data_IF_767778161249
#
_entry.id   IF_767778161249
#
_cell.length_a   1.000
_cell.length_b   1.000
_cell.length_c   1.000
_cell.angle_alpha   90.00
_cell.angle_beta   90.00
_cell.angle_gamma   90.00
#
_symmetry.space_group_name_H-M   'P 1'
#
loop_
_entity.id
_entity.type
_entity.pdbx_description
1 polymer ?
#
# COMPACT_ATOMS: atom_id res chain seq x y z
N UNK A 1 23.70 -26.06 -53.30
CA UNK A 1 24.61 -25.57 -52.54
C UNK A 1 24.37 -24.37 -51.52
N UNK A 2 23.88 -23.57 -50.78
CA UNK A 2 23.93 -23.16 -49.91
C UNK A 2 24.20 -21.66 -50.15
N UNK A 3 23.38 -20.85 -49.63
CA UNK A 3 23.06 -19.48 -49.32
C UNK A 3 23.28 -19.18 -47.85
N UNK A 4 24.14 -18.34 -47.06
CA UNK A 4 23.51 -17.97 -45.87
C UNK A 4 22.97 -16.94 -45.29
N UNK A 5 22.40 -17.35 -44.67
CA UNK A 5 21.37 -16.29 -43.80
C UNK A 5 22.26 -15.42 -42.84
N UNK A 6 22.53 -14.55 -42.97
CA UNK A 6 23.46 -13.71 -41.53
C UNK A 6 22.52 -13.24 -40.93
N UNK A 7 22.00 -13.95 -39.36
CA UNK A 7 21.49 -13.32 -38.26
C UNK A 7 21.97 -11.93 -38.09
N UNK A 8 20.59 -11.26 -37.77
CA UNK A 8 20.76 -9.76 -37.20
C UNK A 8 19.93 -10.31 -35.65
N UNK A 9 20.84 -9.92 -34.69
CA UNK A 9 20.24 -10.58 -33.00
C UNK A 9 18.97 -9.27 -33.30
N UNK A 10 18.28 -10.14 -33.22
CA UNK A 10 17.29 -9.45 -32.15
C UNK A 10 16.91 -9.77 -31.05
N UNK A 11 17.23 -8.31 -30.01
CA UNK A 11 16.99 -7.95 -29.13
C UNK A 11 15.13 -8.54 -28.62
N UNK A 12 15.80 -9.99 -27.77
CA UNK A 12 14.22 -10.31 -26.76
C UNK A 12 14.02 -9.19 -26.19
N UNK A 13 12.35 -8.54 -25.93
CA UNK A 13 11.94 -7.90 -25.19
C UNK A 13 11.30 -9.05 -24.29
N UNK A 14 12.00 -9.39 -22.67
CA UNK A 14 11.51 -10.07 -21.61
C UNK A 14 10.12 -9.56 -21.24
N UNK A 15 9.26 -10.58 -21.43
CA UNK A 15 8.01 -10.80 -20.70
C UNK A 15 6.64 -9.72 -20.76
N UNK A 16 6.26 -9.78 -21.74
CA UNK A 16 4.77 -9.54 -21.85
C UNK A 16 3.87 -10.14 -20.92
N UNK A 17 3.17 -10.38 -20.19
CA UNK A 17 2.11 -10.71 -19.50
C UNK A 17 1.54 -11.93 -19.50
N UNK A 18 1.74 -12.53 -18.23
CA UNK A 18 1.55 -14.02 -18.14
C UNK A 18 0.48 -13.14 -17.15
N UNK A 19 -0.80 -14.07 -17.86
CA UNK A 19 -2.30 -13.59 -16.85
C UNK A 19 -2.87 -14.75 -16.28
N UNK A 20 -3.04 -15.24 -15.08
CA UNK A 20 -3.84 -16.22 -14.33
C UNK A 20 -3.59 -16.62 -12.93
N UNK A 21 -4.15 -15.79 -11.65
CA UNK A 21 -4.17 -16.34 -10.68
C UNK A 21 -3.60 -16.75 -10.17
N UNK A 22 -1.99 -16.33 -9.67
CA UNK A 22 -1.12 -16.33 -8.80
C UNK A 22 -0.87 -16.47 -6.99
N UNK A 23 -1.03 -17.25 -6.29
CA UNK A 23 -0.70 -16.11 -4.84
C UNK A 23 -0.45 -14.64 -4.83
N UNK A 24 -0.98 -14.07 -4.10
CA UNK A 24 -0.77 -12.85 -3.86
C UNK A 24 -0.49 -12.48 -2.10
N UNK A 25 0.80 -11.83 -1.99
CA UNK A 25 1.07 -11.03 -0.54
C UNK A 25 -0.50 -9.92 -0.77
N UNK A 26 -0.91 -9.97 0.75
CA UNK A 26 -2.15 -8.57 1.04
C UNK A 26 -0.85 -7.73 1.65
N UNK A 27 -1.53 -6.49 1.15
CA UNK A 27 -0.70 -5.36 1.73
C UNK A 27 -1.65 -4.24 2.25
N UNK A 28 -0.83 -3.23 2.95
CA UNK A 28 -2.04 -2.19 3.64
C UNK A 28 -1.02 -1.09 3.26
N UNK A 29 -1.17 0.01 3.03
CA UNK A 29 -1.25 1.40 2.98
C UNK A 29 -0.83 2.45 3.88
N UNK A 30 -0.51 2.81 4.81
CA UNK A 30 -0.66 3.79 5.65
C UNK A 30 0.20 5.39 5.31
N UNK A 31 -0.63 6.68 5.64
CA UNK A 31 -0.01 7.86 5.92
C UNK A 31 -0.73 8.62 6.78
N UNK A 32 -0.98 9.79 7.32
CA UNK A 32 -1.35 10.83 7.91
C UNK A 32 -2.94 10.54 7.88
N UNK A 33 -3.35 11.13 6.71
CA UNK A 33 -4.63 11.53 6.65
C UNK A 33 -5.30 10.48 5.64
N UNK A 34 -4.75 9.40 5.34
CA UNK A 34 -5.62 8.76 4.31
C UNK A 34 -5.63 9.58 3.00
N UNK A 35 -5.10 10.41 2.35
CA UNK A 35 -5.47 11.58 1.24
C UNK A 35 -4.68 11.29 -0.08
N UNK A 36 -3.09 11.21 0.34
CA UNK A 36 -2.34 11.39 -1.21
C UNK A 36 -1.08 10.32 -0.84
N UNK A 37 0.01 9.72 -0.10
CA UNK A 37 0.72 8.92 -0.14
C UNK A 37 0.50 7.50 -0.38
N UNK A 38 -0.68 7.01 1.03
CA UNK A 38 -1.54 5.97 1.20
C UNK A 38 -2.50 5.54 0.25
N UNK A 39 -2.89 6.67 -0.48
CA UNK A 39 -4.28 6.30 -2.04
C UNK A 39 -3.26 6.05 -3.06
N UNK A 40 -2.36 6.83 -3.37
CA UNK A 40 -1.43 6.73 -4.54
C UNK A 40 -1.03 5.54 -4.45
N UNK A 41 0.07 4.99 -3.37
CA UNK A 41 -0.01 3.45 -3.20
C UNK A 41 -0.67 2.70 -3.63
N UNK A 42 -2.30 2.84 -2.76
CA UNK A 42 -3.20 2.05 -3.11
C UNK A 42 -3.37 1.50 -4.06
N UNK A 43 -3.71 2.77 -5.36
CA UNK A 43 -4.06 2.73 -6.48
C UNK A 43 -3.22 2.00 -6.87
N UNK A 44 -1.79 2.29 -6.81
CA UNK A 44 -1.00 1.21 -7.65
C UNK A 44 -1.01 -0.41 -7.27
N UNK A 45 -1.17 -0.58 -6.08
CA UNK A 45 -0.98 -1.84 -5.77
C UNK A 45 -2.25 -2.75 -6.11
N UNK A 46 -3.31 -1.88 -6.47
CA UNK A 46 -4.56 -2.69 -6.85
C UNK A 46 -4.67 -2.76 -8.03
N UNK A 47 -3.93 -1.59 -8.99
CA UNK A 47 -4.29 -1.90 -10.43
C UNK A 47 -2.59 -2.82 -10.57
N UNK A 48 -1.90 -3.62 -9.93
CA UNK A 48 -1.27 -4.64 -9.99
C UNK A 48 -1.87 -5.85 -9.14
N UNK A 49 -3.51 -5.62 -9.61
CA UNK A 49 -3.65 -7.09 -8.85
C UNK A 49 -3.46 -7.71 -7.61
N UNK A 50 -3.08 -6.48 -5.92
CA UNK A 50 -2.87 -7.28 -5.21
C UNK A 50 -4.08 -6.92 -4.42
N UNK A 51 -4.01 -7.65 -3.46
CA UNK A 51 -5.14 -7.27 -2.17
C UNK A 51 -4.39 -6.17 -1.47
N UNK A 52 -5.38 -5.32 -1.23
CA UNK A 52 -4.79 -3.49 -0.75
C UNK A 52 -5.58 -3.04 0.37
N UNK A 53 -5.44 -2.22 1.34
CA UNK A 53 -6.24 -1.91 2.18
C UNK A 53 -5.34 -0.33 2.62
N UNK A 54 -5.90 0.16 2.85
CA UNK A 54 -5.44 1.34 3.04
C UNK A 54 -5.89 2.41 4.51
N UNK A 55 -4.81 2.96 5.08
CA UNK A 55 -5.46 3.70 6.55
C UNK A 55 -4.55 4.93 6.61
N UNK A 56 -5.37 6.04 7.33
CA UNK A 56 -4.16 7.59 8.34
C UNK A 56 -4.32 7.13 9.56
N UNK A 57 -3.47 7.59 10.04
CA UNK A 57 -2.88 6.98 11.88
C UNK A 57 -3.01 8.73 12.55
N UNK A 58 -3.49 9.84 11.66
CA UNK A 58 -4.03 11.14 12.15
C UNK A 58 -5.01 10.72 13.52
N UNK A 59 -5.17 11.76 14.11
CA UNK A 59 -6.47 12.10 14.67
C UNK A 59 -7.70 12.65 13.89
N UNK A 60 -7.82 13.50 13.04
CA UNK A 60 -8.51 14.11 11.57
C UNK A 60 -7.46 13.72 9.88
N UNK A 61 -8.55 13.84 9.41
CA UNK A 61 -8.24 14.18 7.94
C UNK A 61 -8.12 15.55 7.67
N UNK A 62 -6.63 16.43 7.35
CA UNK A 62 -6.43 17.26 7.17
C UNK A 62 -6.42 17.53 5.42
N UNK A 63 -6.83 18.45 4.70
CA UNK A 63 -6.04 19.25 3.53
C UNK A 63 -6.00 20.81 3.18
N UNK A 64 -5.24 20.89 2.85
CA UNK A 64 -4.91 22.51 2.53
C UNK A 64 -6.03 23.03 2.39
N UNK A 65 -6.33 24.63 2.85
CA UNK A 65 -6.93 25.33 2.50
C UNK A 65 -6.72 26.91 2.07
N UNK A 66 -7.24 27.55 1.82
CA UNK A 66 -7.18 29.37 1.62
C UNK A 66 -5.65 29.47 2.40
N UNK A 67 -5.42 29.55 3.31
CA UNK A 67 -4.32 29.98 4.11
C UNK A 67 -4.29 28.24 4.99
N UNK A 68 -2.52 28.41 5.21
CA UNK A 68 -1.85 27.77 5.98
C UNK A 68 -2.62 27.08 7.78
N UNK A 69 -3.35 28.50 7.54
CA UNK A 69 -4.09 28.65 9.31
C UNK A 69 -5.25 27.84 8.76
N UNK A 70 -5.98 27.69 7.63
CA UNK A 70 -7.28 27.05 7.65
C UNK A 70 -7.30 26.07 7.15
N UNK A 71 -7.13 25.36 7.59
CA UNK A 71 -6.90 23.80 6.71
C UNK A 71 -8.47 23.33 6.76
N UNK A 72 -9.17 22.31 5.44
CA UNK A 72 -10.24 21.71 5.85
C UNK A 72 -10.06 20.58 6.33
N UNK A 73 -10.82 19.99 7.21
CA UNK A 73 -10.60 19.45 8.28
C UNK A 73 -12.06 18.48 8.30
N UNK A 74 -11.56 16.64 8.38
CA UNK A 74 -12.70 16.01 8.35
C UNK A 74 -12.37 15.05 9.20
N UNK A 75 -13.23 14.13 9.72
CA UNK A 75 -13.63 13.04 10.38
C UNK A 75 -13.42 11.45 9.53
N UNK A 76 -12.25 10.65 9.95
CA UNK A 76 -12.24 9.62 9.71
C UNK A 76 -13.76 8.48 10.11
N UNK A 77 -13.40 7.38 9.02
CA UNK A 77 -14.59 6.67 8.82
C UNK A 77 -16.16 7.16 8.44
N UNK A 78 -16.33 8.38 8.51
CA UNK A 78 -17.85 9.41 8.85
C UNK A 78 -17.76 10.16 7.31
N UNK A 79 -16.90 10.67 6.46
CA UNK A 79 -17.34 11.75 5.90
C UNK A 79 -15.99 10.92 4.27
N UNK A 80 -17.14 10.66 3.53
CA UNK A 80 -16.79 10.22 1.74
C UNK A 80 -15.55 11.01 1.24
N UNK A 81 -14.96 10.49 0.24
CA UNK A 81 -13.95 11.52 -0.36
C UNK A 81 -15.18 12.28 -1.21
N UNK A 82 -16.33 11.35 -2.10
CA UNK A 82 -17.08 12.10 -2.81
C UNK A 82 -18.10 13.55 -2.02
N UNK A 83 -18.35 13.14 -0.91
CA UNK A 83 -18.77 14.23 -0.13
C UNK A 83 -17.77 15.63 -0.08
N UNK A 84 -16.55 15.06 0.22
CA UNK A 84 -15.24 16.00 0.56
C UNK A 84 -15.04 17.10 -0.89
N UNK A 85 -15.06 16.28 -1.92
CA UNK A 85 -15.13 16.76 -3.18
C UNK A 85 -16.06 17.51 -3.40
N UNK A 86 -17.34 17.52 -3.37
CA UNK A 86 -18.71 18.10 -3.68
C UNK A 86 -18.40 19.44 -2.71
N UNK A 87 -18.13 19.29 -1.72
CA UNK A 87 -17.93 20.51 -0.89
C UNK A 87 -16.73 21.49 -1.04
N UNK A 88 -16.06 20.71 -1.37
CA UNK A 88 -14.33 21.71 -1.84
C UNK A 88 -14.99 22.53 -3.39
N UNK A 89 -15.28 21.68 -4.27
CA UNK A 89 -15.98 22.12 -5.58
C UNK A 89 -16.48 23.24 -5.47
N UNK A 90 -17.68 23.17 -4.45
CA UNK A 90 -18.78 23.74 -4.04
C UNK A 90 -18.08 25.48 -3.64
N UNK A 91 -17.29 25.40 -2.04
CA UNK A 91 -16.49 26.28 -1.65
C UNK A 91 -15.57 27.42 -2.59
N UNK A 92 -14.58 26.15 -3.40
CA UNK A 92 -13.87 27.07 -4.00
C UNK A 92 -13.27 26.47 -5.21
N UNK A 93 -14.09 26.17 -6.38
CA UNK A 93 -13.39 24.67 -7.09
C UNK A 93 -12.40 25.83 -7.85
N UNK A 94 -11.78 26.83 -7.93
CA UNK A 94 -10.63 27.49 -8.57
C UNK A 94 -9.35 26.85 -7.92
N UNK A 95 -9.53 27.81 -6.60
CA UNK A 95 -8.55 27.20 -5.70
C UNK A 95 -7.91 26.04 -5.72
N UNK A 96 -8.91 24.59 -5.28
CA UNK A 96 -9.10 23.47 -5.04
C UNK A 96 -8.34 22.48 -6.42
N UNK A 97 -9.12 23.16 -7.44
CA UNK A 97 -8.43 22.53 -8.54
C UNK A 97 -6.79 23.10 -9.16
N UNK A 98 -6.48 24.21 -8.99
CA UNK A 98 -4.80 25.35 -9.04
C UNK A 98 -3.84 24.18 -7.94
N UNK A 99 -4.61 24.06 -6.69
CA UNK A 99 -3.67 23.27 -5.94
C UNK A 99 -4.02 21.27 -5.84
N UNK A 100 -4.68 21.31 -6.70
CA UNK A 100 -4.61 19.91 -6.99
C UNK A 100 -4.97 18.67 -6.23
N UNK A 101 -6.07 19.44 -4.93
CA UNK A 101 -6.94 18.88 -4.49
C UNK A 101 -8.13 17.94 -5.38
N UNK A 102 -8.50 18.75 -5.58
CA UNK A 102 -9.99 18.34 -6.53
C UNK A 102 -9.33 17.12 -7.35
N UNK A 103 -8.38 16.96 -7.85
CA UNK A 103 -7.80 16.06 -8.94
C UNK A 103 -7.59 14.87 -7.73
N UNK A 104 -6.72 15.05 -6.42
CA UNK A 104 -6.39 14.21 -5.65
C UNK A 104 -8.32 13.42 -4.96
N UNK A 105 -8.43 14.21 -4.71
CA UNK A 105 -10.16 13.07 -4.31
C UNK A 105 -10.79 13.03 -5.31
N UNK A 106 -11.00 13.06 -6.43
CA UNK A 106 -11.33 12.19 -7.84
C UNK A 106 -10.28 11.21 -8.01
N UNK A 107 -9.19 11.38 -7.97
CA UNK A 107 -8.47 10.12 -7.77
C UNK A 107 -9.34 8.93 -6.42
N UNK A 108 -9.22 9.42 -5.17
CA UNK A 108 -9.31 9.04 -4.11
C UNK A 108 -11.16 8.31 -3.95
N UNK A 109 -12.17 8.76 -4.34
CA UNK A 109 -13.32 8.63 -4.54
C UNK A 109 -13.02 7.69 -5.37
N UNK A 110 -12.39 7.21 -6.45
CA UNK A 110 -12.44 6.18 -7.78
C UNK A 110 -11.69 5.01 -7.35
N UNK A 111 -10.90 5.15 -6.05
CA UNK A 111 -10.54 3.81 -5.47
C UNK A 111 -11.41 3.37 -4.27
N UNK A 112 -11.62 4.26 -3.14
CA UNK A 112 -12.28 3.35 -2.21
C UNK A 112 -13.62 4.75 -1.66
N UNK A 113 -14.47 4.08 -0.78
CA UNK A 113 -15.54 5.35 -0.30
C UNK A 113 -14.86 6.15 0.37
N UNK A 114 -13.78 6.05 1.28
CA UNK A 114 -13.79 7.16 1.98
C UNK A 114 -12.34 7.27 2.98
N UNK A 115 -11.83 8.30 3.62
CA UNK A 115 -10.63 7.69 4.35
C UNK A 115 -10.58 7.10 6.10
N UNK A 116 -9.96 6.08 6.20
CA UNK A 116 -10.41 5.14 7.19
C UNK A 116 -9.14 5.35 8.15
N UNK A 117 -9.26 5.28 9.40
CA UNK A 117 -8.63 4.95 10.49
C UNK A 117 -8.15 3.95 10.86
N UNK A 118 -6.55 3.66 10.96
CA UNK A 118 -5.33 2.88 11.25
C UNK A 118 -6.21 2.10 13.03
N UNK A 119 -6.35 3.34 13.90
CA UNK A 119 -6.32 2.81 15.04
C UNK A 119 -7.89 2.02 15.36
N UNK A 120 -8.83 2.88 14.45
CA UNK A 120 -10.07 1.92 14.59
C UNK A 120 -10.31 0.49 13.64
N UNK A 121 -9.39 0.39 13.08
CA UNK A 121 -9.69 -0.91 12.33
C UNK A 121 -9.61 -1.91 13.20
N UNK A 122 -10.39 -3.53 13.39
CA UNK A 122 -10.46 -4.08 13.93
C UNK A 122 -9.71 -5.09 13.03
N UNK A 123 -7.99 -5.20 13.35
CA UNK A 123 -7.54 -6.48 12.71
C UNK A 123 -8.10 -7.84 13.14
N UNK A 124 -8.68 -8.45 12.31
CA UNK A 124 -9.04 -9.93 12.30
C UNK A 124 -10.68 -10.05 11.78
N UNK A 125 -10.68 -9.18 11.66
CA UNK A 125 -12.61 -9.16 11.16
C UNK A 125 -12.65 -8.29 9.64
N UNK A 126 -13.06 -9.07 9.23
CA UNK A 126 -13.22 -8.81 8.01
C UNK A 126 -14.25 -7.76 7.17
N UNK A 127 -13.52 -7.10 6.23
CA UNK A 127 -13.92 -5.97 5.68
C UNK A 127 -15.11 -5.59 5.10
N UNK A 128 -16.55 -5.82 5.38
CA UNK A 128 -17.38 -6.61 4.34
C UNK A 128 -17.88 -5.38 3.49
N UNK A 129 -17.95 -4.58 4.89
CA UNK A 129 -18.76 -3.22 3.90
C UNK A 129 -18.28 -2.94 2.75
N UNK A 130 -17.00 -2.36 2.17
CA UNK A 130 -15.88 -1.97 1.27
C UNK A 130 -15.44 -2.84 0.62
N UNK A 131 -16.31 -3.98 -0.09
CA UNK A 131 -16.15 -5.24 -1.54
C UNK A 131 -15.86 -3.93 -2.92
N UNK A 132 -16.58 -2.74 -2.70
CA UNK A 132 -16.05 -2.37 -3.81
C UNK A 132 -14.93 -1.38 -4.16
N UNK A 133 -14.30 -1.04 -3.26
CA UNK A 133 -13.21 -0.39 -3.06
C UNK A 133 -12.41 -1.57 -3.92
N UNK A 134 -11.01 -0.46 -4.51
CA UNK A 134 -9.99 -1.54 -5.42
C UNK A 134 -9.30 -2.37 -4.56
N UNK A 135 -8.80 -3.40 -5.04
CA UNK A 135 -7.99 -4.40 -4.07
C UNK A 135 -8.69 -5.11 -3.10
N UNK A 136 -9.98 -4.70 -2.76
CA UNK A 136 -10.47 -5.43 -1.93
C UNK A 136 -10.39 -7.01 -1.98
N UNK A 137 -10.53 -7.55 -3.24
CA UNK A 137 -10.54 -9.17 -3.22
C UNK A 137 -9.32 -9.99 -2.34
N UNK A 138 -9.61 -10.83 -1.54
CA UNK A 138 -8.32 -11.20 -0.69
C UNK A 138 -8.06 -10.77 0.51
N UNK A 139 -9.03 -9.52 1.16
CA UNK A 139 -8.96 -8.93 1.87
C UNK A 139 -9.48 -9.28 3.25
N UNK A 140 -10.64 -10.23 2.68
CA UNK A 140 -11.89 -10.96 3.83
C UNK A 140 -11.27 -11.13 5.42
N UNK A 141 -10.28 -11.66 5.14
CA UNK A 141 -9.81 -12.47 6.39
C UNK A 141 -9.45 -10.97 7.65
N UNK A 142 -9.67 -9.75 6.94
CA UNK A 142 -9.16 -8.98 7.92
C UNK A 142 -7.53 -8.75 8.60
N UNK A 143 -6.35 -9.60 7.73
CA UNK A 143 -4.93 -9.47 8.16
C UNK A 143 -4.38 -8.66 6.19
N UNK A 144 -2.98 -9.04 6.54
CA UNK A 144 -2.57 -8.43 5.36
C UNK A 144 -1.14 -8.80 6.16
N UNK A 145 -0.04 -9.04 5.33
CA UNK A 145 1.28 -9.73 5.25
C UNK A 145 2.32 -8.85 5.63
N UNK A 146 2.31 -7.59 4.90
CA UNK A 146 3.11 -6.25 5.01
C UNK A 146 1.95 -4.96 5.02
N UNK A 147 2.79 -4.18 6.06
CA UNK A 147 2.35 -2.99 5.92
C UNK A 147 3.01 -1.89 5.72
N UNK A 148 2.71 -1.27 4.83
CA UNK A 148 3.83 -0.36 4.05
C UNK A 148 3.31 1.59 4.60
N UNK A 149 3.79 2.42 5.83
CA UNK A 149 3.77 3.48 5.86
C UNK A 149 4.55 4.56 5.10
N UNK A 150 4.60 5.63 5.21
CA UNK A 150 5.09 6.34 4.42
C UNK A 150 5.96 7.90 4.97
N UNK A 151 5.83 7.79 5.96
CA UNK A 151 6.71 8.40 6.94
C UNK A 151 6.97 8.25 8.47
N UNK A 152 8.26 8.17 8.97
CA UNK A 152 8.32 7.87 10.44
C UNK A 152 7.45 7.90 11.30
N UNK A 153 6.78 9.29 11.31
CA UNK A 153 5.61 9.60 12.10
C UNK A 153 4.39 8.84 12.19
N UNK A 154 3.95 7.99 11.12
CA UNK A 154 3.20 7.23 11.01
C UNK A 154 3.42 5.70 11.33
N UNK A 155 4.56 5.51 10.71
CA UNK A 155 5.61 4.15 11.61
C UNK A 155 5.52 3.84 13.08
N UNK A 156 5.76 5.09 13.97
CA UNK A 156 5.67 4.63 15.38
C UNK A 156 4.26 4.84 15.73
N UNK A 157 2.87 5.52 14.72
CA UNK A 157 1.67 5.09 15.26
C UNK A 157 1.54 3.46 15.03
N UNK A 158 1.66 3.07 13.95
CA UNK A 158 1.54 1.92 13.37
C UNK A 158 2.04 0.87 14.89
N UNK A 159 2.92 0.92 15.46
CA UNK A 159 4.31 -0.18 16.02
C UNK A 159 3.71 0.43 17.18
N UNK A 160 3.47 1.52 18.09
CA UNK A 160 2.68 1.71 19.41
C UNK A 160 1.36 0.87 19.40
N UNK A 161 0.33 1.13 18.15
CA UNK A 161 -0.89 1.14 18.09
C UNK A 161 -1.04 -0.84 18.28
N UNK A 162 0.33 -1.48 17.39
CA UNK A 162 0.56 -3.00 17.54
C UNK A 162 0.67 -3.53 18.74
N UNK A 163 1.67 -2.95 19.62
CA UNK A 163 2.03 -3.33 20.88
C UNK A 163 0.93 -2.95 21.47
N UNK A 164 0.32 -1.73 21.77
CA UNK A 164 -1.09 -1.43 22.59
C UNK A 164 -1.56 -2.88 22.31
N UNK A 165 -2.40 -3.44 20.90
CA UNK A 165 -2.84 -4.24 20.96
C UNK A 165 -2.55 -5.42 21.81
N UNK A 166 -1.54 -6.24 21.93
CA UNK A 166 -0.77 -7.32 22.66
C UNK A 166 -1.02 -8.62 21.51
N UNK A 167 -0.99 -8.12 20.14
CA UNK A 167 -1.16 -9.35 19.36
C UNK A 167 -1.81 -10.97 19.78
N UNK A 168 -3.14 -10.10 19.84
CA UNK A 168 -4.15 -11.29 19.56
C UNK A 168 -4.15 -12.75 19.01
N UNK A 169 -3.58 -12.47 17.53
CA UNK A 169 -3.67 -13.43 16.55
C UNK A 169 -2.41 -13.60 16.21
N UNK A 170 -1.46 -13.82 17.18
CA UNK A 170 -0.11 -14.04 16.59
C UNK A 170 0.09 -14.08 15.91
N UNK A 171 0.13 -13.10 14.88
CA UNK A 171 0.49 -13.44 13.59
C UNK A 171 1.74 -12.12 12.69
N UNK A 172 2.62 -13.02 12.04
CA UNK A 172 3.67 -11.98 11.70
C UNK A 172 3.54 -11.19 11.02
N UNK A 173 3.58 -9.63 10.83
CA UNK A 173 3.34 -9.08 9.88
C UNK A 173 4.63 -7.96 9.50
N UNK A 174 5.03 -7.57 8.57
CA UNK A 174 6.26 -6.59 8.24
C UNK A 174 5.53 -5.27 7.98
N UNK A 175 6.15 -4.69 9.28
CA UNK A 175 6.20 -3.42 8.66
C UNK A 175 7.31 -2.25 7.90
N UNK A 176 7.14 -1.89 6.84
CA UNK A 176 8.30 -1.46 6.11
C UNK A 176 8.05 0.23 6.00
N UNK A 177 8.60 1.13 6.69
CA UNK A 177 8.04 2.62 6.51
C UNK A 177 9.05 2.99 5.26
N UNK A 178 8.75 4.06 4.33
CA UNK A 178 8.92 3.99 3.00
C UNK A 178 8.92 5.95 3.10
N UNK A 179 9.87 6.36 3.10
CA UNK A 179 9.86 8.40 3.87
C UNK A 179 9.59 8.58 2.28
N UNK A 180 8.56 8.89 2.18
CA UNK A 180 7.73 9.85 0.79
C UNK A 180 7.35 11.09 1.60
N UNK A 181 7.93 12.21 0.46
CA UNK A 181 7.46 13.50 0.83
C UNK A 181 6.52 13.98 0.93
N UNK A 182 5.34 14.50 1.26
CA UNK A 182 3.90 14.84 0.86
C UNK A 182 3.34 15.69 -0.14
N UNK A 183 3.91 15.49 -1.04
CA UNK A 183 3.32 16.48 -2.42
C UNK A 183 3.15 15.21 -2.99
N UNK A 184 2.21 15.80 -4.73
CA UNK A 184 1.62 14.82 -5.52
C UNK A 184 2.72 14.02 -6.17
N UNK A 185 3.62 14.80 -6.58
CA UNK A 185 4.82 14.33 -7.52
C UNK A 185 5.84 13.22 -6.57
N UNK A 186 6.12 13.31 -5.49
CA UNK A 186 7.02 12.57 -4.38
C UNK A 186 5.88 11.39 -4.31
N UNK A 187 4.76 11.44 -3.94
CA UNK A 187 3.33 10.53 -3.42
C UNK A 187 3.49 10.15 -4.91
N UNK A 188 3.71 9.71 -6.35
CA UNK A 188 3.68 9.41 -7.28
C UNK A 188 5.13 8.05 -7.44
N UNK A 189 6.03 8.79 -7.35
CA UNK A 189 7.36 7.91 -7.22
C UNK A 189 7.48 7.39 -6.05
N UNK A 190 7.23 7.45 -4.74
CA UNK A 190 6.83 6.41 -3.85
C UNK A 190 6.22 5.66 -3.65
N UNK A 191 4.93 5.75 -4.61
CA UNK A 191 3.83 4.35 -5.32
C UNK A 191 4.70 3.55 -5.96
N UNK A 192 5.51 4.15 -6.91
CA UNK A 192 6.00 3.20 -7.72
C UNK A 192 7.06 2.40 -6.83
N UNK A 193 7.91 2.96 -6.53
CA UNK A 193 8.78 2.29 -5.19
C UNK A 193 8.19 1.34 -4.22
N UNK A 194 7.00 1.36 -3.67
CA UNK A 194 6.46 0.34 -3.20
C UNK A 194 5.79 -0.75 -3.82
N UNK A 195 5.25 0.11 -4.93
CA UNK A 195 4.96 -1.12 -6.16
C UNK A 195 6.41 -2.43 -6.42
N UNK A 196 7.16 -1.79 -6.65
CA UNK A 196 8.58 -2.35 -7.25
C UNK A 196 9.14 -3.54 -6.00
N UNK A 197 8.98 -2.68 -5.06
CA UNK A 197 9.06 -3.87 -3.65
C UNK A 197 8.41 -5.01 -3.23
N UNK A 198 6.67 -4.54 -3.30
CA UNK A 198 5.45 -5.56 -3.37
C UNK A 198 6.14 -6.75 -4.11
N UNK A 199 6.51 -6.31 -5.30
CA UNK A 199 6.66 -7.03 -6.55
C UNK A 199 7.96 -8.30 -6.08
N UNK A 200 8.75 -7.54 -5.90
CA UNK A 200 9.79 -8.05 -5.27
C UNK A 200 9.76 -9.23 -3.76
N UNK A 201 8.77 -8.67 -3.11
CA UNK A 201 8.52 -9.63 -1.91
C UNK A 201 7.43 -10.61 -2.81
N UNK A 202 6.36 -10.40 -3.06
CA UNK A 202 5.23 -11.13 -3.30
C UNK A 202 5.81 -12.34 -4.70
N UNK A 203 7.29 -12.16 -5.04
CA UNK A 203 8.24 -13.73 -5.89
C UNK A 203 8.60 -14.37 -5.23
N UNK A 204 9.26 -13.94 -3.51
CA UNK A 204 10.20 -14.32 -2.72
C UNK A 204 8.36 -15.48 -2.18
N UNK A 205 7.60 -14.63 -1.88
CA UNK A 205 6.75 -16.11 -1.15
C UNK A 205 5.96 -16.78 -2.20
N UNK A 206 5.87 -16.61 -3.25
CA UNK A 206 5.56 -17.70 -4.23
C UNK A 206 6.46 -18.97 -4.42
N UNK A 207 7.63 -18.62 -4.32
CA UNK A 207 8.97 -19.52 -4.52
C UNK A 207 8.67 -20.08 -2.98
N UNK A 208 8.96 -19.55 -2.03
CA UNK A 208 8.85 -20.47 -0.70
C UNK A 208 7.32 -21.04 -0.58
N UNK A 209 5.87 -20.35 -1.14
CA UNK A 209 4.92 -21.23 -0.57
C UNK A 209 4.91 -22.59 -1.94
N UNK A 210 5.32 -22.27 -3.01
CA UNK A 210 5.90 -23.45 -3.81
C UNK A 210 6.50 -24.58 -3.55
N UNK A 211 7.69 -24.58 -2.87
CA UNK A 211 8.71 -25.11 -1.90
C UNK A 211 8.46 -26.12 -0.66
N UNK A 212 7.51 -24.89 0.11
CA UNK A 212 6.73 -25.89 1.40
C UNK A 212 5.31 -26.21 1.56
N UNK A 213 5.12 -25.83 0.70
CA UNK A 213 3.54 -26.35 -0.09
C UNK A 213 2.16 -24.98 0.81
N UNK A 214 1.55 -24.80 -0.45
CA UNK A 214 0.07 -24.03 -0.03
C UNK A 214 -0.50 -23.95 1.20
N UNK A 215 -0.72 -25.59 1.78
CA UNK A 215 -1.47 -25.72 3.16
C UNK A 215 -0.41 -25.27 4.43
N UNK A 216 0.90 -25.64 4.37
CA UNK A 216 1.67 -24.80 5.40
C UNK A 216 1.75 -23.66 5.29
N UNK A 217 1.93 -22.92 4.18
CA UNK A 217 2.20 -21.42 4.03
C UNK A 217 1.10 -20.40 4.40
N UNK A 218 0.12 -20.85 3.94
CA UNK A 218 -1.50 -19.97 3.49
C UNK A 218 -1.89 -20.33 5.47
N UNK A 219 -1.07 -21.09 6.61
CA UNK A 219 -1.54 -21.12 7.86
C UNK A 219 -1.05 -19.72 8.73
N UNK A 220 0.11 -19.15 7.91
CA UNK A 220 0.53 -17.79 8.40
C UNK A 220 0.83 -18.03 9.71
N UNK A 221 1.86 -19.01 10.22
CA UNK A 221 2.05 -18.96 12.09
C UNK A 221 3.68 -18.60 11.72
N UNK A 222 4.05 -17.91 12.58
CA UNK A 222 5.81 -17.66 12.25
C UNK A 222 6.24 -18.67 11.66
N UNK A 223 6.53 -19.83 12.11
CA UNK A 223 7.28 -21.04 11.36
C UNK A 223 6.74 -21.80 10.09
N UNK A 224 5.68 -21.05 9.55
CA UNK A 224 5.18 -21.41 8.60
C UNK A 224 5.59 -20.46 7.61
N UNK A 225 5.99 -19.34 7.88
CA UNK A 225 6.60 -18.31 7.36
C UNK A 225 7.94 -17.90 7.37
N UNK A 226 8.55 -18.56 8.31
CA UNK A 226 9.98 -18.59 8.79
C UNK A 226 10.75 -18.15 7.20
N UNK A 227 11.09 -19.00 5.80
CA UNK A 227 12.04 -18.92 5.08
C UNK A 227 11.18 -17.85 4.20
N UNK A 228 10.19 -17.21 4.45
CA UNK A 228 9.55 -15.83 3.92
C UNK A 228 10.74 -14.69 4.33
N UNK A 229 10.07 -14.69 5.86
CA UNK A 229 10.15 -13.67 6.69
C UNK A 229 12.09 -13.78 6.57
N UNK A 230 12.72 -14.38 6.73
CA UNK A 230 14.29 -14.67 6.47
C UNK A 230 14.85 -14.33 4.88
N UNK A 231 13.99 -14.09 3.86
CA UNK A 231 14.71 -13.37 3.11
C UNK A 231 14.34 -11.53 3.06
N UNK A 232 13.20 -11.34 3.62
CA UNK A 232 12.73 -10.20 3.77
C UNK A 232 13.60 -8.75 3.89
N UNK A 233 14.98 -8.84 4.60
CA UNK A 233 15.88 -8.26 4.90
C UNK A 233 16.99 -7.89 3.64
N UNK A 234 16.81 -8.88 3.02
CA UNK A 234 18.08 -9.09 1.74
C UNK A 234 16.97 -8.20 0.35
N UNK A 235 15.89 -8.62 0.30
CA UNK A 235 14.75 -8.31 -0.73
C UNK A 235 15.06 -6.46 -0.54
N UNK A 236 14.77 -6.49 0.64
CA UNK A 236 14.69 -4.29 1.35
C UNK A 236 16.37 -4.43 0.60
N UNK A 237 16.86 -4.73 1.21
CA UNK A 237 18.31 -4.15 0.93
C UNK A 237 18.54 -4.07 -0.67
N UNK A 238 18.53 -4.94 -1.54
CA UNK A 238 18.37 -4.78 -2.92
C UNK A 238 17.00 -4.04 -3.53
N UNK A 239 16.40 -3.61 -3.16
CA UNK A 239 14.78 -2.92 -3.09
C UNK A 239 15.73 -1.04 -3.09
N UNK A 240 16.53 -0.91 -1.79
CA UNK A 240 16.90 0.62 -1.62
C UNK A 240 18.12 0.74 -2.17
N UNK A 241 19.20 -0.22 -3.04
CA UNK A 241 19.90 0.24 -3.98
C UNK A 241 19.48 0.63 -5.38
N UNK A 242 18.14 0.12 -5.46
CA UNK A 242 17.59 0.82 -6.64
C UNK A 242 16.65 2.06 -6.56
N UNK A 243 16.28 2.19 -5.02
CA UNK A 243 15.43 3.35 -4.73
C UNK A 243 16.10 4.07 -3.69
N UNK A 244 17.32 4.84 -4.00
CA UNK A 244 18.51 5.55 -3.15
C UNK A 244 17.75 6.64 -2.31
N UNK A 245 16.73 7.33 -3.02
CA UNK A 245 15.81 8.64 -2.58
C UNK A 245 14.99 8.12 -1.60
N UNK A 246 14.70 6.99 -1.71
CA UNK A 246 12.99 6.09 -0.75
C UNK A 246 13.87 6.07 0.57
N UNK A 247 14.38 6.25 1.51
CA UNK A 247 14.65 5.96 2.58
C UNK A 247 13.79 5.04 3.37
N UNK A 248 14.08 3.35 3.28
CA UNK A 248 13.28 2.45 4.19
C UNK A 248 13.64 2.14 5.25
N UNK A 249 12.95 1.89 6.17
CA UNK A 249 13.28 1.28 7.70
C UNK A 249 12.27 0.08 8.07
N UNK A 250 12.51 -1.15 8.50
CA UNK A 250 11.80 -2.21 8.55
C UNK A 250 11.66 -2.71 10.25
N UNK A 251 10.85 -3.51 10.27
CA UNK A 251 10.78 -4.38 11.59
C UNK A 251 9.55 -5.39 11.32
N UNK A 252 9.79 -6.71 12.13
CA UNK A 252 8.78 -7.29 12.30
C UNK A 252 7.86 -7.28 13.24
N UNK A 253 6.42 -7.27 13.41
CA UNK A 253 5.62 -6.80 13.99
C UNK A 253 4.69 -8.05 14.20
N UNK A 254 3.67 -8.28 15.33
CA UNK A 254 2.70 -9.02 15.42
C UNK A 254 1.17 -8.88 15.39
N UNK A 255 0.13 -8.98 14.71
CA UNK A 255 -1.57 -8.95 14.75
C UNK A 255 -1.83 -9.68 15.77
#
# INVERSE_FOLDING_TARGET
>A
MEVANGAADAVIPNGSGDNTGGYKLKFCTVCASNQNRSMEAHLRLSQAEYPVISFGTGSLVRLPGPTITQPNVYQFNKTSYDSMYKELESKDGRLYKANGILNMLDRNRGVKWGPERWQDWAIGIPRLQHSTDKGSDGTEGGVVDVVFTCEERCWDAVIDDLLSRGSPLNRPVHVINVDIKDNHEEAHIGGQGILDLANSLNVAAREEREAIGAAAFDSGSASSRASFDERVPEILGAWQERWPNLPSTWTLAWF
#
